data_IF_009168197324
#
_entry.id   IF_009168197324
#
_cell.length_a   1.000
_cell.length_b   1.000
_cell.length_c   1.000
_cell.angle_alpha   90.00
_cell.angle_beta   90.00
_cell.angle_gamma   90.00
#
_symmetry.space_group_name_H-M   'P 1'
#
loop_
_entity.id
_entity.type
_entity.pdbx_description
1 polymer ?
#
# COMPACT_ATOMS: atom_id res chain seq x y z
N UNK A 1 -21.41 11.17 32.01
CA UNK A 1 -21.95 9.80 31.45
C UNK A 1 -21.72 10.18 29.79
N UNK A 2 -20.40 9.64 29.14
CA UNK A 2 -20.09 9.23 27.86
C UNK A 2 -20.73 8.99 27.09
N UNK A 3 -21.43 8.98 26.14
CA UNK A 3 -22.55 8.58 25.06
C UNK A 3 -21.57 7.86 24.38
N UNK A 4 -21.28 6.51 24.57
CA UNK A 4 -20.89 5.81 23.49
C UNK A 4 -22.17 5.12 22.82
N UNK A 5 -21.63 5.62 21.61
CA UNK A 5 -23.01 5.07 20.91
C UNK A 5 -22.44 6.21 19.30
N UNK A 6 -22.41 5.19 18.51
CA UNK A 6 -22.64 6.30 16.76
C UNK A 6 -24.00 5.56 16.32
N UNK A 7 -24.23 6.89 15.65
CA UNK A 7 -25.71 6.26 14.26
C UNK A 7 -25.13 5.32 13.86
N UNK A 8 -25.93 3.98 13.78
CA UNK A 8 -25.98 3.17 12.45
C UNK A 8 -27.07 3.78 11.39
N UNK A 9 -26.64 4.47 10.62
CA UNK A 9 -27.35 4.67 9.51
C UNK A 9 -27.34 3.74 8.37
N UNK A 10 -28.50 3.83 8.27
CA UNK A 10 -30.00 2.45 7.28
C UNK A 10 -29.37 2.92 5.59
N UNK A 11 -28.11 3.02 5.23
CA UNK A 11 -27.74 2.91 3.48
C UNK A 11 -28.30 2.14 2.73
N UNK A 12 -29.19 2.26 1.64
CA UNK A 12 -29.82 1.35 0.76
C UNK A 12 -28.22 1.23 -0.08
N UNK A 13 -28.28 0.08 -1.04
CA UNK A 13 -27.67 -0.44 -1.74
C UNK A 13 -25.99 -0.94 -1.02
N UNK A 14 -26.96 -2.01 -0.22
CA UNK A 14 -25.33 -2.72 0.32
C UNK A 14 -24.39 -3.61 -1.06
N UNK A 15 -23.14 -3.59 -1.05
CA UNK A 15 -22.67 -4.51 -1.97
C UNK A 15 -22.69 -6.11 -1.79
N UNK A 16 -22.98 -6.32 -2.62
CA UNK A 16 -22.68 -7.87 -2.46
C UNK A 16 -21.29 -8.84 -2.26
N UNK A 17 -20.91 -9.68 -1.52
CA UNK A 17 -20.41 -10.58 -0.81
C UNK A 17 -19.53 -11.24 -1.86
N UNK A 18 -20.09 -11.37 -3.14
CA UNK A 18 -19.39 -11.98 -4.50
C UNK A 18 -18.43 -10.96 -4.61
N UNK A 19 -16.77 -11.89 -4.72
CA UNK A 19 -16.02 -10.97 -5.81
C UNK A 19 -16.22 -11.32 -7.16
N UNK A 20 -15.97 -10.67 -8.07
CA UNK A 20 -15.60 -10.83 -9.43
C UNK A 20 -14.87 -10.37 -10.35
N UNK A 21 -14.27 -11.06 -11.31
CA UNK A 21 -12.97 -10.28 -11.95
C UNK A 21 -13.51 -9.24 -12.82
N UNK A 22 -12.91 -8.69 -12.80
CA UNK A 22 -13.31 -7.05 -14.09
C UNK A 22 -12.15 -7.28 -15.08
N UNK A 23 -12.91 -6.60 -16.65
CA UNK A 23 -11.86 -6.87 -17.75
C UNK A 23 -10.37 -5.66 -17.05
N UNK A 24 -9.07 -5.90 -17.87
CA UNK A 24 -8.37 -5.08 -17.41
C UNK A 24 -8.40 -3.31 -18.70
N UNK A 25 -8.43 -2.46 -17.67
CA UNK A 25 -8.23 -1.15 -18.39
C UNK A 25 -7.38 -0.89 -19.41
N UNK A 26 -7.59 -0.47 -20.55
CA UNK A 26 -6.50 0.26 -21.69
C UNK A 26 -6.24 1.06 -21.01
N UNK A 27 -6.22 2.16 -20.38
CA UNK A 27 -6.04 3.33 -20.25
C UNK A 27 -5.96 3.69 -18.83
N UNK A 28 -5.12 3.71 -18.16
CA UNK A 28 -5.17 4.22 -16.64
C UNK A 28 -4.34 5.84 -16.29
N UNK A 29 -5.06 6.10 -15.54
CA UNK A 29 -5.00 7.68 -14.66
C UNK A 29 -4.58 7.79 -13.42
N UNK A 30 -2.99 8.02 -13.17
CA UNK A 30 -2.48 7.89 -12.10
C UNK A 30 -2.40 9.24 -11.58
N UNK A 31 -3.00 9.56 -10.89
CA UNK A 31 -3.01 10.76 -9.88
C UNK A 31 -1.84 11.54 -9.31
N UNK A 32 -0.92 12.48 -9.78
CA UNK A 32 -0.03 12.95 -8.93
C UNK A 32 -0.06 13.72 -7.31
N UNK A 33 -1.31 13.68 -6.87
CA UNK A 33 -1.71 14.06 -5.59
C UNK A 33 -2.80 12.74 -5.54
N UNK A 34 -2.30 12.66 -3.91
CA UNK A 34 -3.31 12.05 -3.07
C UNK A 34 -3.80 12.98 -1.84
N UNK A 35 -4.85 12.48 -0.92
CA UNK A 35 -4.28 13.47 0.38
C UNK A 35 -3.55 13.47 1.18
N UNK A 36 -2.37 12.08 0.78
CA UNK A 36 -1.13 12.23 1.45
C UNK A 36 -0.09 12.52 1.07
N UNK A 37 0.00 12.39 -0.57
CA UNK A 37 1.26 12.33 -1.00
C UNK A 37 1.35 13.85 -2.32
N UNK A 38 2.31 13.94 -2.82
CA UNK A 38 2.44 15.39 -4.02
C UNK A 38 3.07 14.83 -4.86
N UNK A 39 3.25 13.99 -5.91
CA UNK A 39 4.49 13.50 -6.77
C UNK A 39 5.13 14.71 -7.69
N UNK A 40 5.38 15.37 -7.09
CA UNK A 40 6.50 16.39 -8.34
C UNK A 40 7.86 16.75 -9.09
N UNK A 41 8.49 14.94 -8.46
CA UNK A 41 9.46 14.92 -8.77
C UNK A 41 9.45 13.56 -10.08
N UNK A 42 9.01 14.09 -11.37
CA UNK A 42 8.90 13.29 -12.76
C UNK A 42 9.71 12.59 -12.97
N UNK A 43 9.66 11.04 -12.69
CA UNK A 43 11.11 10.37 -13.70
C UNK A 43 10.91 9.74 -15.11
N UNK A 44 9.91 10.16 -15.47
CA UNK A 44 9.73 9.53 -17.09
C UNK A 44 9.50 10.54 -17.67
N UNK A 45 9.91 10.22 -19.50
CA UNK A 45 9.80 11.01 -20.16
C UNK A 45 8.13 10.80 -21.07
N UNK A 46 7.34 11.76 -21.72
CA UNK A 46 6.52 11.48 -22.16
C UNK A 46 6.55 10.66 -23.43
N UNK A 47 5.71 9.42 -24.17
CA UNK A 47 5.81 8.20 -24.90
C UNK A 47 6.74 7.37 -24.29
N UNK A 48 7.31 7.14 -23.19
CA UNK A 48 8.38 6.16 -22.53
C UNK A 48 7.38 5.10 -22.57
N UNK A 49 7.84 3.54 -23.09
CA UNK A 49 7.41 2.78 -21.91
C UNK A 49 7.76 2.35 -20.47
N UNK A 50 7.00 1.67 -20.22
CA UNK A 50 7.14 1.16 -18.58
C UNK A 50 6.80 0.17 -18.24
N UNK A 51 7.68 -0.61 -17.74
CA UNK A 51 7.32 -2.14 -16.74
C UNK A 51 6.15 -1.94 -16.00
N UNK A 52 5.92 -2.78 -14.89
CA UNK A 52 5.18 -2.86 -14.29
C UNK A 52 6.26 -2.63 -12.56
N UNK A 53 5.75 -1.60 -11.74
CA UNK A 53 6.84 -1.79 -10.60
C UNK A 53 7.90 -0.83 -10.96
N UNK A 54 7.56 -0.21 -12.42
CA UNK A 54 8.65 1.40 -12.96
C UNK A 54 7.92 2.29 -12.03
N UNK A 55 9.20 2.96 -11.84
CA UNK A 55 8.96 4.40 -11.01
C UNK A 55 9.14 5.52 -12.09
N UNK A 56 7.58 6.22 -11.65
CA UNK A 56 7.15 7.41 -12.50
C UNK A 56 6.96 8.38 -12.02
N UNK A 57 7.23 8.95 -10.58
CA UNK A 57 7.56 10.11 -10.19
C UNK A 57 8.05 9.91 -8.50
N UNK A 58 8.15 10.82 -8.14
CA UNK A 58 8.43 10.64 -6.93
C UNK A 58 7.96 11.84 -5.80
N UNK A 59 7.58 11.49 -4.59
CA UNK A 59 7.23 12.78 -3.71
C UNK A 59 8.63 12.94 -2.83
N UNK A 60 9.32 14.24 -3.58
CA UNK A 60 10.14 14.09 -2.30
C UNK A 60 10.52 15.08 -1.25
N UNK A 61 9.35 15.12 -0.84
CA UNK A 61 8.75 15.83 0.70
C UNK A 61 8.22 14.07 1.78
N UNK A 62 8.21 13.46 1.17
CA UNK A 62 7.56 12.27 2.02
C UNK A 62 8.90 10.79 1.22
N UNK A 63 10.34 11.61 2.04
CA UNK A 63 10.99 10.34 1.90
C UNK A 63 11.49 9.89 0.70
N UNK A 64 11.20 10.77 -0.73
CA UNK A 64 10.94 10.56 -2.07
C UNK A 64 10.17 9.00 -2.49
N UNK A 65 9.08 8.71 -1.37
CA UNK A 65 8.36 7.40 -2.02
C UNK A 65 8.24 7.91 -3.28
N UNK A 66 8.10 6.44 -3.80
CA UNK A 66 7.49 6.45 -5.28
C UNK A 66 6.18 6.55 -5.50
N UNK A 67 5.89 7.20 -6.88
CA UNK A 67 4.56 6.69 -7.44
C UNK A 67 4.80 5.39 -8.72
N UNK A 68 4.49 4.02 -8.52
CA UNK A 68 5.21 2.79 -9.54
C UNK A 68 3.87 2.74 -10.89
N UNK A 69 4.23 2.52 -11.54
CA UNK A 69 3.63 1.70 -12.41
C UNK A 69 2.66 1.13 -12.27
N UNK A 70 1.59 0.63 -12.07
CA UNK A 70 0.86 -0.28 -11.45
C UNK A 70 0.46 -1.29 -12.62
N UNK A 71 1.31 -1.29 -14.09
CA UNK A 71 1.21 -2.23 -15.29
C UNK A 71 2.24 -1.46 -16.35
N UNK A 72 2.31 -2.70 -16.98
CA UNK A 72 3.36 -1.98 -18.23
C UNK A 72 2.18 -1.35 -18.74
N UNK A 73 2.86 -0.28 -19.88
CA UNK A 73 2.41 0.74 -20.48
C UNK A 73 3.38 2.04 -21.31
N UNK A 74 2.46 2.93 -22.32
CA UNK A 74 3.04 3.92 -22.61
C UNK A 74 2.69 4.98 -21.97
N UNK A 75 3.92 6.07 -21.40
CA UNK A 75 3.00 7.26 -20.98
C UNK A 75 2.65 8.12 -21.71
N UNK A 76 1.89 8.95 -20.97
CA UNK A 76 1.38 10.18 -21.70
C UNK A 76 1.29 11.36 -20.86
N UNK A 77 2.27 12.26 -20.69
CA UNK A 77 2.10 13.11 -19.29
C UNK A 77 1.24 14.24 -20.23
N UNK A 78 1.01 15.51 -19.91
CA UNK A 78 -0.20 16.52 -19.96
C UNK A 78 -1.17 15.78 -21.12
N UNK A 79 -1.32 14.84 -20.89
CA UNK A 79 -2.73 14.45 -21.23
C UNK A 79 -4.01 15.06 -20.67
N UNK A 80 -3.81 14.68 -19.70
CA UNK A 80 -4.64 15.36 -18.18
C UNK A 80 -4.00 15.96 -17.18
N UNK A 81 -4.47 16.72 -16.77
CA UNK A 81 -4.20 18.14 -15.40
C UNK A 81 -3.90 17.10 -14.60
N UNK A 82 -2.63 17.30 -13.94
CA UNK A 82 -2.13 16.23 -12.41
C UNK A 82 -2.05 14.83 -12.39
N UNK A 83 -2.17 14.52 -13.79
CA UNK A 83 -2.41 12.84 -13.63
C UNK A 83 -0.81 12.00 -14.89
N UNK A 84 -0.55 11.29 -14.55
CA UNK A 84 0.15 10.74 -15.52
C UNK A 84 -0.71 9.55 -16.24
N UNK A 85 -0.83 9.69 -17.31
CA UNK A 85 -1.66 8.17 -18.37
C UNK A 85 -0.68 7.44 -18.45
N UNK A 86 -1.15 6.18 -18.08
CA UNK A 86 -0.67 5.12 -19.18
C UNK A 86 -1.95 4.55 -19.88
N UNK A 87 -1.54 4.49 -21.49
CA UNK A 87 -1.87 4.07 -22.65
C UNK A 87 -1.28 2.19 -22.60
N UNK A 88 -2.39 1.65 -23.28
CA UNK A 88 -2.24 0.38 -23.47
C UNK A 88 -1.25 -0.31 -22.65
N UNK A 89 -2.44 0.03 -21.44
CA UNK A 89 -2.17 -0.76 -20.17
C UNK A 89 -2.31 -2.30 -19.96
N UNK A 90 -1.28 -2.79 -19.98
CA UNK A 90 -1.48 -4.96 -20.14
C UNK A 90 -0.65 -5.40 -19.06
N UNK A 91 -1.08 -6.36 -18.22
CA UNK A 91 -0.12 -7.12 -17.24
C UNK A 91 0.43 -7.82 -18.19
N UNK A 92 2.02 -7.38 -18.04
CA UNK A 92 3.16 -8.15 -18.27
C UNK A 92 3.92 -8.08 -17.50
N UNK A 93 4.82 -8.91 -17.21
CA UNK A 93 5.58 -9.72 -16.30
C UNK A 93 6.35 -8.79 -15.37
N UNK A 94 5.81 -8.82 -13.86
CA UNK A 94 5.89 -7.83 -13.13
C UNK A 94 7.36 -7.95 -12.74
N UNK A 95 8.44 -6.78 -13.09
CA UNK A 95 9.56 -6.99 -12.76
C UNK A 95 10.16 -5.63 -11.31
N UNK A 96 9.91 -7.02 -10.00
CA UNK A 96 9.88 -6.45 -8.79
C UNK A 96 11.14 -6.00 -8.53
N UNK A 97 12.43 -5.89 -9.61
CA UNK A 97 14.04 -6.00 -9.39
C UNK A 97 14.25 -4.81 -9.25
N UNK A 98 14.60 -4.50 -7.82
CA UNK A 98 15.48 -3.22 -7.76
C UNK A 98 16.67 -3.51 -8.21
N UNK A 99 17.54 -3.22 -9.19
CA UNK A 99 18.84 -2.51 -9.92
C UNK A 99 20.11 -3.32 -8.59
N UNK A 100 20.63 -3.88 -8.10
CA UNK A 100 20.99 -4.35 -7.03
C UNK A 100 22.24 -3.32 -6.72
N UNK A 101 22.54 -2.44 -7.74
CA UNK A 101 23.51 -1.12 -7.25
C UNK A 101 22.98 0.03 -6.59
N UNK A 102 21.47 0.02 -6.94
CA UNK A 102 20.80 1.52 -5.52
C UNK A 102 21.44 0.51 -4.11
N UNK A 103 20.88 -0.62 -3.99
CA UNK A 103 21.70 -1.00 -2.57
C UNK A 103 22.50 -0.92 -2.45
N UNK A 104 24.35 -1.21 -2.72
CA UNK A 104 24.99 -1.35 -2.61
C UNK A 104 25.89 -0.18 -1.73
N UNK A 105 25.05 1.12 -1.74
CA UNK A 105 25.42 2.21 -1.52
C UNK A 105 25.07 2.75 -0.09
N UNK A 106 23.65 2.01 0.19
CA UNK A 106 22.88 2.06 1.23
C UNK A 106 23.15 1.25 2.18
N UNK A 107 23.28 -0.03 1.89
CA UNK A 107 23.41 -1.08 2.77
C UNK A 107 24.43 -0.95 3.92
N UNK A 108 25.65 -0.33 3.44
CA UNK A 108 26.77 -0.10 4.50
C UNK A 108 26.55 0.45 5.68
N UNK A 109 25.31 1.81 5.97
CA UNK A 109 25.30 2.10 6.97
C UNK A 109 24.04 1.54 8.12
N UNK A 110 23.10 0.79 7.49
CA UNK A 110 22.12 0.64 7.56
C UNK A 110 22.06 -0.68 8.28
N UNK A 111 21.29 -1.31 9.16
CA UNK A 111 21.32 -2.55 10.13
C UNK A 111 20.10 -3.50 8.85
N UNK A 112 20.27 -4.50 9.74
CA UNK A 112 19.74 -5.65 8.34
C UNK A 112 17.69 -5.18 8.41
N UNK A 113 17.28 -4.38 9.84
CA UNK A 113 16.16 -4.24 9.20
C UNK A 113 15.75 -2.75 8.95
N UNK A 114 16.74 -2.24 8.80
CA UNK A 114 16.70 -0.67 7.44
C UNK A 114 16.51 -0.99 6.58
N UNK A 115 17.64 -1.91 6.09
CA UNK A 115 17.85 -2.34 4.43
C UNK A 115 16.48 -2.80 4.14
N UNK A 116 15.32 -3.85 4.97
CA UNK A 116 14.20 -4.54 4.18
C UNK A 116 12.78 -3.07 4.46
N UNK A 117 13.36 -2.18 5.35
CA UNK A 117 12.44 -1.20 5.24
C UNK A 117 12.40 -0.41 4.18
N UNK A 118 13.74 -0.01 4.17
CA UNK A 118 14.06 0.95 2.60
C UNK A 118 13.48 0.10 0.86
N UNK A 119 14.09 -1.23 1.57
CA UNK A 119 13.13 -2.19 0.42
C UNK A 119 11.71 -2.23 -0.02
N UNK A 120 10.56 -1.96 1.43
CA UNK A 120 9.55 -1.30 1.42
C UNK A 120 9.27 -0.10 0.60
N UNK A 121 10.14 0.82 0.78
CA UNK A 121 9.68 2.15 0.16
C UNK A 121 10.25 1.99 -0.87
N UNK A 122 11.30 1.56 -1.49
CA UNK A 122 11.36 1.25 -3.42
C UNK A 122 10.56 0.42 -4.00
N UNK A 123 9.91 -0.46 -3.30
CA UNK A 123 8.75 -1.14 -3.91
C UNK A 123 7.55 -0.14 -3.97
N UNK A 124 7.44 1.18 -2.87
CA UNK A 124 6.64 1.48 -2.60
C UNK A 124 4.96 1.20 -2.03
N UNK A 125 5.54 -0.12 -0.88
CA UNK A 125 5.02 -0.40 -0.14
C UNK A 125 4.95 0.61 1.01
N UNK A 126 5.76 1.03 1.51
CA UNK A 126 5.47 2.22 2.69
C UNK A 126 4.46 3.29 2.67
N UNK A 127 4.57 3.85 1.52
CA UNK A 127 3.13 4.41 1.17
C UNK A 127 1.69 4.19 2.16
N UNK A 128 1.69 2.51 2.12
CA UNK A 128 0.47 2.43 3.47
C UNK A 128 0.96 2.70 4.83
N UNK A 129 2.20 2.98 5.60
CA UNK A 129 2.25 3.26 6.74
C UNK A 129 2.18 4.99 6.82
N UNK A 130 1.33 4.98 8.14
CA UNK A 130 1.29 6.24 8.68
C UNK A 130 1.35 6.46 10.09
N UNK A 131 2.20 7.44 10.87
CA UNK A 131 2.35 7.73 11.85
C UNK A 131 0.41 7.66 12.62
N UNK A 132 0.71 6.74 13.98
CA UNK A 132 -1.32 7.08 14.24
C UNK A 132 -1.70 8.02 14.88
N UNK A 133 -0.25 8.66 15.85
CA UNK A 133 -0.75 9.82 15.77
C UNK A 133 -0.70 11.63 15.53
N UNK A 134 0.12 11.41 14.41
CA UNK A 134 0.35 12.83 13.59
C UNK A 134 -0.24 12.49 12.00
N UNK A 135 -0.57 11.48 11.45
CA UNK A 135 -0.71 10.70 10.06
C UNK A 135 0.23 10.78 8.86
N UNK A 136 1.50 11.43 9.48
CA UNK A 136 2.59 11.38 8.74
C UNK A 136 3.42 10.35 8.00
N UNK A 137 3.95 10.41 6.76
CA UNK A 137 4.88 9.26 6.67
C UNK A 137 5.87 8.68 7.54
N UNK A 138 6.09 7.87 8.79
CA UNK A 138 6.99 7.51 9.33
C UNK A 138 8.56 7.54 8.90
N UNK A 139 9.22 7.74 9.01
CA UNK A 139 11.08 7.31 9.14
C UNK A 139 11.02 5.92 8.57
N UNK A 140 11.41 5.55 7.00
CA UNK A 140 11.83 4.18 7.23
C UNK A 140 12.81 3.67 7.65
N UNK A 141 13.53 5.15 8.43
CA UNK A 141 15.04 4.41 9.44
C UNK A 141 14.32 4.47 10.87
N UNK A 142 12.99 5.40 11.06
CA UNK A 142 12.99 5.62 12.71
C UNK A 142 12.08 3.66 12.89
N UNK A 143 12.47 3.17 14.65
CA UNK A 143 11.79 2.82 15.24
C UNK A 143 10.45 2.73 15.35
N UNK A 144 9.38 1.97 15.03
CA UNK A 144 8.38 2.57 16.03
C UNK A 144 7.91 1.95 17.03
N UNK A 145 7.38 2.26 18.16
CA UNK A 145 7.14 1.81 19.58
C UNK A 145 6.44 0.38 19.23
N UNK A 146 5.08 0.92 18.25
CA UNK A 146 4.23 -0.80 17.96
C UNK A 146 3.69 -0.29 16.68
N UNK A 147 3.14 -1.16 16.28
CA UNK A 147 2.69 -0.92 14.74
C UNK A 147 0.69 -1.99 14.84
N UNK A 148 -0.08 -0.82 14.25
CA UNK A 148 -1.11 -1.03 14.37
C UNK A 148 -1.65 -2.09 13.03
N UNK A 149 -2.23 -2.79 13.23
CA UNK A 149 -2.71 -3.57 11.35
C UNK A 149 -4.26 -3.43 11.67
N UNK A 150 -5.09 -2.68 10.97
CA UNK A 150 -6.47 -2.51 11.16
C UNK A 150 -7.11 -3.31 9.84
N UNK A 151 -7.85 -4.03 9.84
CA UNK A 151 -8.87 -4.78 9.16
C UNK A 151 -10.24 -4.27 9.31
N UNK A 152 -10.58 -2.95 9.47
CA UNK A 152 -11.63 -2.62 9.72
C UNK A 152 -11.61 -0.90 9.31
N UNK A 153 -13.01 -1.48 8.65
CA UNK A 153 -12.78 0.39 7.52
C UNK A 153 -15.16 0.25 8.03
N UNK A 154 -15.32 1.41 8.93
CA UNK A 154 -16.13 1.69 8.99
C UNK A 154 -17.08 2.45 8.18
N UNK A 155 -16.18 2.79 6.96
CA UNK A 155 -17.59 3.90 6.42
C UNK A 155 -18.21 3.05 5.49
N UNK A 156 -19.29 3.43 5.32
CA UNK A 156 -20.45 2.80 4.25
C UNK A 156 -19.71 2.47 2.94
N UNK A 157 -20.56 1.35 2.36
CA UNK A 157 -20.51 0.46 1.02
C UNK A 157 -18.95 -0.01 0.65
N UNK A 158 -18.11 0.29 1.78
CA UNK A 158 -16.72 -0.45 1.81
C UNK A 158 -16.68 -1.52 1.38
N UNK A 159 -15.89 -2.39 0.63
CA UNK A 159 -15.35 -4.28 0.55
C UNK A 159 -15.21 -4.14 2.71
N UNK A 160 -15.78 -5.68 2.50
CA UNK A 160 -15.53 -5.90 4.01
C UNK A 160 -14.48 -6.96 4.18
N UNK A 161 -13.40 -6.66 5.06
CA UNK A 161 -12.24 -7.07 5.10
C UNK A 161 -12.35 -8.62 5.41
N UNK A 162 -13.18 -9.25 5.99
CA UNK A 162 -13.43 -10.44 6.31
C UNK A 162 -13.58 -11.35 4.90
N UNK A 163 -14.49 -10.68 4.10
CA UNK A 163 -14.79 -10.63 2.30
C UNK A 163 -13.62 -10.95 1.89
N UNK A 164 -12.80 -9.61 2.01
CA UNK A 164 -11.40 -9.91 1.27
C UNK A 164 -10.39 -10.72 1.49
N UNK A 165 -10.44 -10.97 2.58
CA UNK A 165 -9.10 -11.88 3.57
C UNK A 165 -9.36 -13.19 3.67
N UNK A 166 -10.81 -13.84 3.58
CA UNK A 166 -10.55 -15.24 3.43
C UNK A 166 -10.43 -15.79 2.51
N UNK A 167 -10.01 -15.28 1.32
CA UNK A 167 -9.37 -16.01 -0.04
C UNK A 167 -7.69 -15.66 -0.11
N UNK A 168 -7.22 -15.06 1.52
CA UNK A 168 -5.66 -14.46 0.74
C UNK A 168 -5.34 -14.69 2.56
N UNK A 169 -5.76 -15.50 3.47
CA UNK A 169 -5.41 -15.75 4.92
C UNK A 169 -4.19 -15.88 5.09
N UNK A 170 -3.49 -16.41 4.33
CA UNK A 170 -1.85 -17.24 4.29
C UNK A 170 -1.10 -16.18 3.91
N UNK A 171 -1.41 -15.24 2.43
CA UNK A 171 -0.55 -14.27 2.46
C UNK A 171 -0.96 -13.06 3.65
N UNK A 172 -2.02 -13.11 4.03
CA UNK A 172 -1.85 -12.17 5.11
C UNK A 172 -0.99 -12.43 6.69
N UNK A 173 -1.07 -13.72 7.01
CA UNK A 173 -0.34 -13.97 7.87
C UNK A 173 1.17 -14.03 7.58
N UNK A 174 1.56 -14.37 6.16
CA UNK A 174 3.17 -14.28 5.76
C UNK A 174 3.12 -12.93 5.72
N UNK A 175 2.40 -11.87 5.88
CA UNK A 175 2.62 -10.56 5.68
C UNK A 175 3.07 -9.88 7.24
N UNK A 176 2.27 -10.54 8.05
CA UNK A 176 2.63 -9.89 9.34
C UNK A 176 3.57 -10.79 9.87
N UNK A 177 3.91 -11.74 9.42
CA UNK A 177 5.52 -12.21 9.51
C UNK A 177 6.49 -11.32 9.50
N UNK A 178 6.72 -11.22 8.24
CA UNK A 178 7.07 -10.57 7.63
C UNK A 178 7.60 -8.53 8.38
N UNK A 179 6.20 -8.24 8.65
CA UNK A 179 6.59 -6.82 9.56
C UNK A 179 7.19 -7.30 10.64
N UNK A 180 6.41 -8.39 11.54
CA UNK A 180 7.44 -8.64 12.95
C UNK A 180 9.28 -8.94 12.54
N UNK A 181 9.30 -9.20 11.31
CA UNK A 181 11.29 -9.30 10.75
C UNK A 181 11.42 -7.83 10.70
N UNK A 182 10.59 -6.75 10.19
CA UNK A 182 10.52 -5.61 9.58
C UNK A 182 11.09 -4.84 10.93
N UNK A 183 10.21 -4.79 11.79
CA UNK A 183 9.73 -4.11 13.15
C UNK A 183 10.95 -4.52 14.45
N UNK A 184 11.63 -5.23 14.08
CA UNK A 184 12.63 -5.74 15.20
C UNK A 184 11.93 -6.14 16.25
N UNK A 185 11.01 -7.09 15.97
CA UNK A 185 9.58 -7.44 16.59
C UNK A 185 8.80 -6.55 17.95
N UNK A 186 8.85 -5.52 17.68
CA UNK A 186 7.87 -4.64 18.19
C UNK A 186 6.63 -4.84 18.37
N UNK A 187 5.65 -4.61 19.45
CA UNK A 187 4.59 -5.17 19.86
C UNK A 187 3.48 -5.01 18.28
N UNK A 188 2.74 -5.77 17.50
CA UNK A 188 1.87 -5.70 16.28
C UNK A 188 0.53 -5.84 17.01
N UNK A 189 -0.54 -4.85 17.29
CA UNK A 189 -1.93 -4.85 17.43
C UNK A 189 -2.30 -5.11 16.22
N UNK A 190 -3.13 -6.26 16.06
CA UNK A 190 -4.13 -6.48 15.19
C UNK A 190 -5.51 -6.32 15.65
N UNK A 191 -6.40 -5.60 14.97
CA UNK A 191 -7.24 -4.87 15.47
C UNK A 191 -8.59 -5.70 14.21
N UNK A 192 -9.54 -6.10 14.77
CA UNK A 192 -10.39 -7.67 14.12
C UNK A 192 -12.25 -6.92 14.50
N UNK A 193 -13.18 -6.77 13.59
CA UNK A 193 -14.53 -6.72 14.03
C UNK A 193 -14.97 -7.53 14.98
N UNK A 194 -14.62 -8.83 15.08
CA UNK A 194 -15.20 -9.54 16.17
C UNK A 194 -14.28 -10.38 16.25
N UNK A 195 -13.95 -10.05 17.68
CA UNK A 195 -12.21 -10.67 18.50
C UNK A 195 -13.12 -12.83 18.85
N UNK A 196 -14.41 -12.88 18.64
CA UNK A 196 -14.71 -14.20 18.39
C UNK A 196 -14.93 -14.67 17.88
N UNK A 197 -15.00 -14.20 16.57
CA UNK A 197 -15.50 -14.60 15.27
C UNK A 197 -14.38 -16.25 14.59
N UNK A 198 -14.85 -16.80 14.00
CA UNK A 198 -13.75 -17.72 13.35
C UNK A 198 -12.43 -17.34 12.66
N UNK A 199 -12.21 -16.64 12.05
CA UNK A 199 -11.55 -15.97 11.24
C UNK A 199 -10.55 -15.32 12.72
N UNK A 200 -11.10 -14.60 13.43
CA UNK A 200 -10.05 -14.00 14.77
C UNK A 200 -9.87 -15.24 15.31
N UNK A 201 -10.00 -16.39 15.38
CA UNK A 201 -9.58 -17.64 15.73
C UNK A 201 -8.67 -18.65 15.11
N UNK A 202 -8.85 -17.86 14.01
CA UNK A 202 -8.12 -18.89 12.85
C UNK A 202 -6.59 -17.70 13.09
N UNK A 203 -6.67 -16.60 13.00
CA UNK A 203 -5.25 -15.91 13.32
C UNK A 203 -4.42 -16.02 14.83
N UNK A 204 -5.40 -16.57 15.69
CA UNK A 204 -4.88 -16.13 16.58
C UNK A 204 -3.70 -18.07 16.46
N UNK A 205 -4.57 -19.16 16.13
CA UNK A 205 -4.22 -20.34 16.26
C UNK A 205 -2.11 -20.39 15.21
N UNK A 206 -2.69 -19.47 14.21
CA UNK A 206 -1.10 -19.21 13.66
C UNK A 206 0.13 -17.97 14.65
#
# INVERSE_FOLDING_TARGET
MRFRGGYNVLLKGKPESAVKVMPEPNVLYLPLRSERFTFTDIRVKNGQKVSGGGVLAKDPDNYAVPLLAPRSGTVRLKAIENHIVLEDAAQLEEHADIAAKEMQHVERKMGAAGIKRYKLLSLGAWQFFYDAFTGALPDPLGTPQAVIVSTLSLEPFLTRGDVQLHKRLLNFTRGLEHLQSLLEYQPIYLVLPDITSEFANLIRAC
#
